data_IF_251281446423
#
_entry.id   IF_251281446423
#
_cell.length_a   1.000
_cell.length_b   1.000
_cell.length_c   1.000
_cell.angle_alpha   90.00
_cell.angle_beta   90.00
_cell.angle_gamma   90.00
#
_symmetry.space_group_name_H-M   'P 1'
#
loop_
_entity.id
_entity.type
_entity.pdbx_description
1 polymer ?
#
# COMPACT_ATOMS: atom_id res chain seq x y z
N UNK A 1 -58.35 69.38 -19.93
CA UNK A 1 -59.22 68.45 -18.98
C UNK A 1 -59.36 67.31 -19.48
N UNK A 2 -58.67 66.36 -19.24
CA UNK A 2 -58.28 64.89 -19.34
C UNK A 2 -57.61 64.56 -17.92
N UNK A 3 -58.19 63.77 -17.49
CA UNK A 3 -57.37 62.90 -16.39
C UNK A 3 -56.67 61.55 -16.81
N UNK A 4 -55.24 61.36 -16.07
CA UNK A 4 -54.33 60.15 -16.12
C UNK A 4 -54.75 59.33 -14.85
N UNK A 5 -55.24 57.90 -15.03
CA UNK A 5 -54.38 57.32 -13.90
C UNK A 5 -53.51 56.56 -14.04
N UNK A 6 -52.65 56.53 -12.71
CA UNK A 6 -51.77 56.12 -12.12
C UNK A 6 -51.77 54.68 -12.16
N UNK A 7 -50.62 54.02 -13.02
CA UNK A 7 -50.41 52.52 -13.01
C UNK A 7 -49.38 51.96 -11.96
N UNK A 8 -49.33 51.64 -10.70
CA UNK A 8 -48.58 51.74 -9.71
C UNK A 8 -48.35 50.02 -10.16
N UNK A 9 -46.65 49.60 -10.59
CA UNK A 9 -46.45 48.04 -10.96
C UNK A 9 -45.34 48.08 -10.11
N UNK A 10 -45.49 46.90 -8.93
CA UNK A 10 -44.82 46.87 -8.08
C UNK A 10 -44.12 45.77 -8.80
N UNK A 11 -42.57 45.57 -9.20
CA UNK A 11 -41.81 45.01 -9.43
C UNK A 11 -41.27 44.27 -8.53
N UNK A 12 -41.29 43.24 -8.23
CA UNK A 12 -40.87 42.06 -7.32
C UNK A 12 -39.75 41.45 -7.55
N UNK A 13 -38.67 41.71 -7.54
CA UNK A 13 -37.23 41.75 -7.55
C UNK A 13 -37.21 40.36 -6.91
N UNK A 14 -37.01 39.05 -7.78
CA UNK A 14 -36.59 37.69 -6.77
C UNK A 14 -34.87 38.00 -6.74
N UNK A 15 -34.13 38.28 -5.15
CA UNK A 15 -32.94 37.42 -5.23
C UNK A 15 -32.80 36.39 -5.25
N UNK A 16 -32.13 36.06 -6.20
CA UNK A 16 -31.61 34.37 -6.18
C UNK A 16 -30.28 34.43 -6.13
N UNK A 17 -29.87 34.44 -4.69
CA UNK A 17 -28.40 34.13 -4.50
C UNK A 17 -27.90 33.30 -5.11
N UNK A 18 -26.61 32.85 -5.62
CA UNK A 18 -25.82 31.73 -5.79
C UNK A 18 -25.45 30.74 -4.45
N UNK A 19 -25.97 29.83 -4.40
CA UNK A 19 -25.27 28.53 -3.38
C UNK A 19 -23.80 28.50 -3.95
N UNK A 20 -23.09 28.86 -3.44
CA UNK A 20 -22.04 28.74 -3.19
C UNK A 20 -21.52 27.42 -2.71
N UNK A 21 -21.32 26.02 -3.20
CA UNK A 21 -21.07 25.17 -3.04
C UNK A 21 -19.50 25.13 -2.37
N UNK A 22 -19.31 24.81 -1.41
CA UNK A 22 -17.95 25.12 -0.54
C UNK A 22 -17.52 23.68 -0.63
N UNK A 23 -16.25 24.04 -2.43
CA UNK A 23 -15.51 22.88 -2.32
C UNK A 23 -15.01 22.23 -0.79
N UNK A 24 -15.03 20.80 -0.54
CA UNK A 24 -14.49 20.37 0.33
C UNK A 24 -13.41 20.17 0.38
N UNK A 25 -12.55 20.02 1.54
CA UNK A 25 -11.48 20.70 1.30
C UNK A 25 -10.70 19.50 0.92
N UNK A 26 -9.96 19.19 0.15
CA UNK A 26 -8.88 18.26 -0.10
C UNK A 26 -8.07 18.10 0.75
N UNK A 27 -8.19 16.71 1.59
CA UNK A 27 -7.45 16.15 2.34
C UNK A 27 -5.64 16.54 1.84
N UNK A 28 -5.20 17.60 3.23
CA UNK A 28 -3.97 17.70 2.88
C UNK A 28 -3.12 16.72 2.90
N UNK A 29 -2.05 16.51 1.79
CA UNK A 29 -1.35 15.25 1.48
C UNK A 29 -0.31 15.32 2.97
N UNK A 30 -0.20 13.79 3.76
CA UNK A 30 0.75 13.29 4.71
C UNK A 30 2.16 14.12 4.50
N UNK A 31 2.86 14.23 5.65
CA UNK A 31 4.16 15.10 5.40
C UNK A 31 5.13 13.86 4.50
N UNK A 32 5.83 14.08 3.56
CA UNK A 32 6.57 12.69 2.86
C UNK A 32 7.36 12.74 3.99
N UNK A 33 7.92 11.60 4.53
CA UNK A 33 8.94 11.86 5.82
C UNK A 33 10.10 10.57 4.53
N UNK A 34 11.39 11.54 4.84
CA UNK A 34 12.21 10.67 3.78
C UNK A 34 12.61 9.24 4.15
N UNK A 35 12.73 8.88 3.17
CA UNK A 35 13.72 7.34 3.48
C UNK A 35 15.06 7.13 4.15
N UNK A 36 15.58 6.80 5.19
CA UNK A 36 16.44 6.56 5.76
C UNK A 36 16.74 5.24 5.71
N UNK A 37 17.98 4.52 5.82
CA UNK A 37 18.65 3.27 5.28
C UNK A 37 19.87 3.41 6.38
N UNK A 38 20.30 2.56 6.89
CA UNK A 38 21.41 2.15 7.96
C UNK A 38 21.56 0.77 7.71
N UNK A 39 22.98 0.82 8.08
CA UNK A 39 23.91 -0.82 8.06
C UNK A 39 25.08 -0.58 8.43
N UNK A 40 25.68 -1.91 8.55
CA UNK A 40 27.20 -1.47 9.02
C UNK A 40 28.23 -1.09 7.79
N UNK A 41 28.54 -1.81 6.78
CA UNK A 41 28.92 -1.08 5.81
C UNK A 41 28.08 -0.37 4.57
N UNK A 42 28.79 -0.12 3.68
CA UNK A 42 28.04 0.58 2.35
C UNK A 42 29.35 1.18 1.54
N UNK A 43 28.42 0.55 0.09
CA UNK A 43 29.50 0.68 -0.86
C UNK A 43 28.77 1.65 -1.68
N UNK A 44 29.38 2.70 -2.43
CA UNK A 44 28.59 3.30 -3.57
C UNK A 44 29.24 3.61 -4.83
N UNK A 45 28.99 4.00 -6.09
CA UNK A 45 29.88 4.07 -7.29
C UNK A 45 28.45 4.81 -8.21
N UNK A 46 29.11 5.64 -9.41
CA UNK A 46 27.95 5.77 -10.44
C UNK A 46 28.76 6.12 -11.56
N UNK A 47 27.86 5.97 -12.62
CA UNK A 47 27.98 6.31 -14.20
C UNK A 47 27.31 7.70 -14.33
N UNK A 48 27.70 7.93 -15.82
CA UNK A 48 27.20 8.99 -16.14
C UNK A 48 25.39 9.17 -16.12
N UNK A 49 24.85 7.88 -15.83
CA UNK A 49 23.19 7.94 -15.72
C UNK A 49 22.83 7.16 -14.23
N UNK A 50 23.59 6.62 -13.74
CA UNK A 50 22.62 6.00 -12.32
C UNK A 50 24.18 5.73 -11.58
N UNK A 51 23.80 5.80 -10.15
CA UNK A 51 24.31 5.41 -8.96
C UNK A 51 23.66 4.16 -8.28
N UNK A 52 24.76 3.38 -8.28
CA UNK A 52 24.55 1.79 -7.58
C UNK A 52 24.98 1.77 -5.93
N UNK A 53 24.23 1.52 -4.94
CA UNK A 53 24.82 1.88 -3.13
C UNK A 53 24.56 -0.06 -2.94
N UNK A 54 25.28 -0.32 -2.70
CA UNK A 54 25.22 -1.74 -1.70
C UNK A 54 25.82 -1.44 -0.25
N UNK A 55 24.57 -1.59 0.61
CA UNK A 55 24.44 -1.71 2.01
C UNK A 55 24.41 -3.93 2.26
N UNK A 56 25.23 -3.59 3.33
CA UNK A 56 25.62 -4.57 4.04
C UNK A 56 25.20 -4.70 5.82
N UNK A 57 25.07 -6.16 6.15
CA UNK A 57 25.16 -6.50 7.50
C UNK A 57 23.97 -5.38 8.61
N UNK A 58 23.06 -5.89 8.91
CA UNK A 58 22.13 -4.98 9.40
C UNK A 58 21.71 -4.11 8.93
N UNK A 59 20.84 -4.45 7.69
CA UNK A 59 20.63 -3.43 7.05
C UNK A 59 19.23 -2.73 7.74
N UNK A 60 18.90 -1.87 7.66
CA UNK A 60 16.93 -1.28 8.03
C UNK A 60 16.94 -0.15 7.27
N UNK A 61 15.50 -0.33 6.10
CA UNK A 61 14.85 0.93 5.49
C UNK A 61 13.66 1.08 6.19
N UNK A 62 13.65 2.54 6.76
CA UNK A 62 12.77 3.22 7.35
C UNK A 62 12.14 4.12 6.09
N UNK A 63 10.86 4.45 6.03
CA UNK A 63 9.93 5.38 5.09
C UNK A 63 8.64 5.56 6.34
N UNK A 64 8.05 6.48 5.24
CA UNK A 64 6.36 6.80 6.04
C UNK A 64 5.80 5.65 6.46
N UNK A 65 5.64 4.37 6.13
CA UNK A 65 4.63 3.47 5.94
C UNK A 65 5.34 1.85 5.85
N UNK A 66 6.87 2.35 5.84
CA UNK A 66 7.57 0.87 5.07
C UNK A 66 8.73 1.03 6.06
N UNK A 67 9.00 -0.36 6.70
CA UNK A 67 10.31 -0.61 7.41
C UNK A 67 10.70 -2.28 6.30
N UNK A 68 11.69 -2.14 5.92
CA UNK A 68 12.54 -3.58 5.42
C UNK A 68 13.89 -3.78 6.68
N UNK A 69 14.20 -4.35 6.86
CA UNK A 69 14.92 -5.10 7.32
C UNK A 69 15.67 -6.37 6.71
N UNK A 70 16.68 -6.77 6.13
CA UNK A 70 17.99 -7.48 5.50
C UNK A 70 19.10 -7.45 5.75
N UNK A 71 19.57 -8.75 5.24
CA UNK A 71 21.58 -8.66 5.70
C UNK A 71 22.26 -7.87 4.61
N UNK A 72 21.84 -7.70 3.24
CA UNK A 72 21.88 -6.78 2.18
C UNK A 72 20.97 -6.04 1.50
N UNK A 73 21.00 -5.10 0.72
CA UNK A 73 20.18 -4.05 0.04
C UNK A 73 21.02 -3.76 -0.95
N UNK A 74 20.46 -3.82 -2.35
CA UNK A 74 21.50 -3.13 -3.67
C UNK A 74 20.49 -2.11 -4.32
N UNK A 75 20.65 -1.29 -4.53
CA UNK A 75 19.57 -0.04 -4.70
C UNK A 75 20.31 0.07 -5.70
N UNK A 76 19.74 0.77 -6.91
CA UNK A 76 19.90 1.50 -8.21
C UNK A 76 19.08 2.68 -8.45
N UNK A 77 19.61 3.70 -8.37
CA UNK A 77 18.42 4.85 -8.74
C UNK A 77 19.08 6.09 -10.14
N UNK A 78 18.26 7.04 -10.23
CA UNK A 78 18.82 7.45 -11.53
C UNK A 78 19.56 8.55 -10.82
N UNK A 79 20.55 8.90 -11.46
CA UNK A 79 21.31 10.23 -11.27
C UNK A 79 20.60 11.39 -11.83
N UNK A 80 20.26 12.74 -11.02
CA UNK A 80 19.75 13.70 -11.61
C UNK A 80 20.98 14.27 -12.31
N UNK A 81 20.50 14.71 -13.18
CA UNK A 81 21.55 15.54 -14.85
C UNK A 81 21.97 17.40 -14.03
N UNK A 82 22.41 16.97 -12.55
CA UNK A 82 22.97 18.17 -12.07
C UNK A 82 24.30 18.65 -12.78
N UNK A 83 24.03 19.63 -14.09
CA UNK A 83 25.27 20.24 -14.81
C UNK A 83 26.60 20.84 -14.27
N UNK A 84 26.19 20.79 -12.40
CA UNK A 84 26.93 22.12 -11.67
C UNK A 84 27.95 21.24 -11.25
N UNK A 85 27.70 19.79 -10.84
CA UNK A 85 28.21 18.69 -9.55
C UNK A 85 28.44 17.53 -10.71
N UNK A 86 29.47 17.90 -11.74
CA UNK A 86 29.49 16.67 -12.82
C UNK A 86 30.66 15.27 -11.55
N UNK A 87 31.73 16.07 -10.51
CA UNK A 87 32.66 16.00 -10.26
C UNK A 87 32.13 15.15 -8.52
N UNK A 88 30.95 15.70 -8.46
CA UNK A 88 30.61 15.34 -7.27
C UNK A 88 30.94 13.73 -6.40
N UNK A 89 31.51 13.59 -5.61
CA UNK A 89 32.00 12.33 -4.80
C UNK A 89 30.32 11.48 -4.39
N UNK A 90 29.74 11.90 -4.15
CA UNK A 90 28.33 11.65 -3.57
C UNK A 90 27.22 12.67 -4.50
N UNK A 91 26.91 11.83 -5.37
CA UNK A 91 26.06 12.28 -6.61
C UNK A 91 24.67 12.49 -5.54
N UNK A 92 23.86 13.57 -6.58
CA UNK A 92 22.19 13.60 -6.04
C UNK A 92 21.39 12.51 -6.80
N UNK A 93 20.68 11.41 -5.78
CA UNK A 93 19.53 10.74 -6.67
C UNK A 93 18.58 11.45 -7.21
N UNK A 94 17.62 11.70 -8.23
CA UNK A 94 16.74 12.12 -8.25
C UNK A 94 15.46 10.63 -7.92
N UNK A 95 15.72 9.28 -8.49
CA UNK A 95 14.65 8.73 -8.45
C UNK A 95 15.08 6.87 -7.98
N UNK A 96 14.28 6.14 -7.21
CA UNK A 96 14.83 4.79 -7.16
C UNK A 96 14.16 4.27 -8.10
N UNK A 97 15.21 3.17 -9.10
CA UNK A 97 14.77 2.65 -9.87
C UNK A 97 14.52 1.23 -9.88
N UNK A 98 15.58 0.32 -9.00
CA UNK A 98 15.30 -1.22 -8.09
C UNK A 98 15.98 -0.81 -7.05
N UNK A 99 15.39 -1.48 -5.63
CA UNK A 99 15.93 -2.39 -4.60
C UNK A 99 15.89 -3.46 -4.44
N UNK A 100 17.22 -4.11 -4.27
CA UNK A 100 16.97 -5.61 -4.07
C UNK A 100 17.45 -6.38 -2.80
N UNK A 101 16.81 -6.39 -1.90
CA UNK A 101 16.89 -7.20 -0.30
C UNK A 101 17.34 -8.46 -0.72
N UNK A 102 18.11 -8.94 -0.06
CA UNK A 102 18.41 -10.38 0.12
C UNK A 102 18.94 -10.61 1.30
N UNK A 103 18.51 -12.01 1.71
CA UNK A 103 19.32 -12.56 3.37
C UNK A 103 18.19 -12.29 4.56
N UNK A 104 17.32 -13.13 5.50
CA UNK A 104 16.42 -12.77 6.08
C UNK A 104 15.81 -11.47 5.83
N UNK A 105 15.11 -11.62 4.77
CA UNK A 105 14.21 -10.12 4.60
C UNK A 105 13.23 -10.26 5.52
N UNK A 106 12.74 -8.59 5.69
CA UNK A 106 11.44 -8.95 6.63
C UNK A 106 10.82 -7.47 6.52
N UNK A 107 9.90 -7.78 5.72
CA UNK A 107 9.31 -6.05 5.40
C UNK A 107 7.80 -6.05 5.73
N UNK A 108 7.66 -4.57 6.74
CA UNK A 108 6.26 -4.52 7.26
C UNK A 108 5.53 -3.43 6.78
N UNK A 109 4.62 -2.91 6.42
CA UNK A 109 4.02 -2.38 5.78
C UNK A 109 2.23 -2.23 6.10
N UNK A 110 2.15 -0.95 7.13
CA UNK A 110 0.72 -0.80 7.73
C UNK A 110 0.62 -2.51 8.47
N UNK A 111 -0.38 -3.02 8.61
CA UNK A 111 -1.26 -4.49 8.66
C UNK A 111 -0.41 -5.47 7.59
N UNK A 112 0.03 -5.46 6.62
CA UNK A 112 1.14 -6.17 6.20
C UNK A 112 2.26 -6.96 6.64
N UNK A 113 2.70 -7.67 6.78
CA UNK A 113 3.77 -8.23 7.00
C UNK A 113 4.39 -9.19 6.09
N UNK A 114 5.79 -9.13 5.41
CA UNK A 114 5.90 -10.16 4.11
C UNK A 114 7.59 -10.80 5.11
N UNK A 115 7.63 -12.11 4.94
CA UNK A 115 8.89 -12.85 5.01
C UNK A 115 9.73 -13.39 3.84
N UNK A 116 10.60 -13.16 3.49
CA UNK A 116 10.94 -13.69 2.49
C UNK A 116 13.06 -14.17 2.34
N UNK A 117 13.23 -14.64 1.19
CA UNK A 117 14.92 -14.72 1.46
C UNK A 117 15.29 -13.55 0.19
N UNK A 118 14.80 -12.87 -0.72
CA UNK A 118 14.69 -12.09 -1.35
C UNK A 118 13.55 -11.11 -1.91
N UNK A 119 13.26 -10.24 -1.86
CA UNK A 119 12.56 -9.06 -2.39
C UNK A 119 12.98 -8.21 -3.61
N UNK A 120 12.68 -7.87 -4.24
CA UNK A 120 12.93 -6.75 -5.27
C UNK A 120 11.78 -5.84 -5.66
N UNK A 121 12.07 -4.45 -5.67
CA UNK A 121 11.06 -3.82 -5.33
C UNK A 121 11.55 -2.75 -6.88
N UNK A 122 10.54 -2.37 -7.73
CA UNK A 122 10.50 -1.61 -8.89
C UNK A 122 9.31 -0.12 -8.48
N UNK A 123 9.81 0.70 -7.83
CA UNK A 123 9.25 2.02 -7.44
C UNK A 123 7.98 2.35 -8.94
N UNK A 124 9.02 2.50 -10.11
CA UNK A 124 8.53 3.15 -10.90
C UNK A 124 7.22 2.15 -11.83
N UNK A 125 7.33 0.97 -11.79
CA UNK A 125 6.10 -0.26 -11.75
C UNK A 125 4.99 -0.46 -10.96
N UNK A 126 5.52 0.32 -9.49
CA UNK A 126 4.30 -0.31 -8.36
C UNK A 126 4.80 -1.56 -8.11
N UNK A 127 6.11 -2.35 -8.42
CA UNK A 127 6.03 -3.82 -8.69
C UNK A 127 6.67 -4.41 -7.33
N UNK A 128 6.44 -5.15 -7.03
CA UNK A 128 7.40 -6.34 -5.91
C UNK A 128 7.39 -7.59 -6.15
N UNK A 129 8.50 -8.47 -6.32
CA UNK A 129 8.62 -9.55 -6.32
C UNK A 129 9.23 -10.46 -5.20
N UNK A 130 8.51 -11.47 -5.16
CA UNK A 130 9.29 -12.26 -3.54
C UNK A 130 9.28 -13.34 -4.37
N UNK A 131 10.61 -13.98 -3.28
CA UNK A 131 11.44 -15.39 -4.00
C UNK A 131 11.44 -16.01 -2.71
N UNK A 132 12.10 -17.16 -2.73
CA UNK A 132 13.09 -18.06 -1.36
C UNK A 132 12.49 -18.11 -0.45
N UNK A 133 10.98 -18.82 -0.70
CA UNK A 133 9.90 -19.20 0.50
C UNK A 133 9.03 -17.58 0.79
N UNK A 134 8.79 -17.37 0.28
CA UNK A 134 7.64 -15.56 0.25
C UNK A 134 6.65 -16.23 1.58
N UNK A 135 6.69 -15.88 2.35
CA UNK A 135 5.34 -15.14 3.45
C UNK A 135 5.24 -14.23 3.56
N UNK A 136 3.41 -13.78 2.83
CA UNK A 136 2.56 -12.58 3.30
C UNK A 136 2.22 -12.70 4.07
N UNK A 137 1.56 -11.80 5.02
CA UNK A 137 0.59 -11.84 6.38
C UNK A 137 -0.13 -10.57 5.60
N UNK A 138 -1.36 -10.78 5.64
CA UNK A 138 -2.42 -9.21 5.87
C UNK A 138 -3.38 -9.74 7.41
N UNK A 139 -2.85 -8.65 8.19
CA UNK A 139 -4.08 -8.71 9.38
C UNK A 139 -4.86 -8.16 9.41
N UNK A 140 -5.52 -6.90 8.47
CA UNK A 140 -6.82 -6.46 8.13
C UNK A 140 -7.56 -7.62 7.37
N UNK A 141 -7.00 -8.24 7.16
CA UNK A 141 -8.24 -9.47 6.67
C UNK A 141 -7.45 -10.68 6.42
N UNK A 142 -7.73 -11.48 7.92
CA UNK A 142 -6.45 -12.52 8.39
C UNK A 142 -6.40 -13.08 7.01
N UNK A 143 -5.35 -13.50 6.21
CA UNK A 143 -5.34 -14.33 5.36
C UNK A 143 -3.57 -14.32 5.60
N UNK A 144 -2.93 -15.94 5.00
CA UNK A 144 -1.83 -15.76 4.61
C UNK A 144 -1.94 -16.34 3.10
N UNK A 145 -0.44 -15.65 2.36
CA UNK A 145 -0.47 -16.17 1.29
C UNK A 145 0.98 -16.65 1.40
N UNK A 146 1.82 -18.01 0.93
CA UNK A 146 2.87 -18.63 0.63
C UNK A 146 3.75 -18.75 -0.54
N UNK A 147 4.71 -19.58 -1.17
CA UNK A 147 4.54 -19.69 -2.45
C UNK A 147 5.61 -20.06 -2.65
N UNK A 148 6.33 -20.34 -4.25
CA UNK A 148 7.99 -20.32 -4.52
C UNK A 148 8.20 -18.80 -5.22
N UNK A 149 7.08 -17.94 -5.49
CA UNK A 149 7.31 -16.81 -6.30
C UNK A 149 5.99 -15.98 -6.25
N UNK A 150 5.94 -14.61 -5.33
CA UNK A 150 4.90 -14.05 -5.24
C UNK A 150 5.41 -12.46 -5.81
N UNK A 151 4.05 -12.06 -6.62
CA UNK A 151 4.25 -10.90 -6.81
C UNK A 151 3.08 -10.13 -6.98
N UNK A 152 3.39 -8.89 -6.21
CA UNK A 152 2.64 -7.90 -5.95
C UNK A 152 2.17 -7.01 -6.92
N UNK A 153 1.51 -6.68 -7.53
CA UNK A 153 1.12 -5.12 -8.69
C UNK A 153 0.53 -4.50 -7.32
N UNK A 154 1.01 -3.11 -7.09
CA UNK A 154 0.24 -2.33 -5.74
C UNK A 154 -0.68 -1.42 -6.75
N UNK A 155 -0.20 -0.73 -8.02
CA UNK A 155 -1.41 0.67 -8.44
C UNK A 155 -2.66 -0.78 -8.92
N UNK A 156 -2.70 -1.93 -9.23
CA UNK A 156 -3.70 -2.73 -9.73
C UNK A 156 -4.10 -3.55 -8.53
N UNK A 157 -3.64 -3.62 -7.43
CA UNK A 157 -3.96 -4.30 -6.51
C UNK A 157 -4.13 -5.90 -6.38
N UNK A 158 -3.34 -6.11 -7.26
CA UNK A 158 -3.33 -7.27 -7.77
C UNK A 158 -2.07 -8.65 -7.58
N UNK A 159 -2.31 -9.81 -6.83
CA UNK A 159 -1.17 -10.74 -6.21
C UNK A 159 -1.42 -11.47 -7.13
N UNK A 160 -0.45 -12.16 -7.79
CA UNK A 160 -0.47 -13.30 -8.55
C UNK A 160 1.15 -14.26 -8.22
N UNK A 161 1.18 -15.23 -8.70
CA UNK A 161 2.50 -16.00 -8.42
C UNK A 161 2.64 -17.73 -8.47
N UNK A 162 3.60 -18.36 -8.09
CA UNK A 162 3.84 -19.70 -8.51
C UNK A 162 3.62 -19.98 -7.15
N UNK A 163 2.97 -21.83 -7.35
CA UNK A 163 2.66 -22.66 -6.32
C UNK A 163 2.13 -21.93 -4.85
N UNK A 164 1.14 -21.21 -5.65
CA UNK A 164 0.34 -19.94 -4.24
C UNK A 164 -0.28 -21.22 -2.98
N UNK A 165 -0.02 -21.15 -2.08
CA UNK A 165 -0.98 -21.44 -1.03
C UNK A 165 -1.49 -20.07 -0.34
N UNK A 166 -2.76 -20.08 -0.28
CA UNK A 166 -3.90 -19.08 0.17
C UNK A 166 -4.46 -19.45 1.43
N UNK A 167 -4.08 -19.17 3.02
CA UNK A 167 -5.35 -19.66 4.12
C UNK A 167 -5.55 -18.34 4.02
N UNK A 168 -7.09 -18.22 4.22
CA UNK A 168 -7.90 -17.11 4.61
C UNK A 168 -9.06 -17.45 5.64
N UNK A 169 -10.23 -16.72 6.01
CA UNK A 169 -11.05 -17.02 6.96
C UNK A 169 -12.26 -18.50 6.60
N UNK A 170 -12.54 -19.05 7.37
CA UNK A 170 -13.50 -20.78 7.51
C UNK A 170 -14.24 -20.06 6.02
N UNK A 171 -14.69 -21.17 5.38
CA UNK A 171 -16.06 -20.94 4.54
C UNK A 171 -16.75 -21.78 4.91
N UNK A 172 -17.73 -20.84 5.43
CA UNK A 172 -19.03 -21.83 7.09
C UNK A 172 -19.96 -22.36 5.85
N UNK A 173 -20.54 -21.57 4.65
CA UNK A 173 -21.77 -22.50 3.73
C UNK A 173 -21.63 -21.89 2.38
N UNK A 174 -21.94 -22.80 1.67
CA UNK A 174 -21.72 -23.09 0.00
C UNK A 174 -23.03 -22.63 -0.76
N UNK A 175 -24.11 -22.60 0.50
CA UNK A 175 -25.76 -22.49 0.26
C UNK A 175 -26.10 -23.80 -0.22
N UNK A 176 -25.19 -24.84 -0.30
CA UNK A 176 -25.78 -26.10 -0.28
C UNK A 176 -26.80 -26.98 0.27
N UNK A 177 -26.96 -26.54 1.33
CA UNK A 177 -28.25 -27.25 2.84
C UNK A 177 -28.84 -26.38 3.12
N UNK A 178 -29.58 -25.67 2.14
CA UNK A 178 -31.00 -24.90 2.53
C UNK A 178 -31.94 -26.37 2.96
N UNK A 179 -32.15 -27.66 2.44
CA UNK A 179 -32.75 -28.47 2.97
C UNK A 179 -32.86 -29.87 4.15
N UNK A 180 -32.14 -29.25 4.51
CA UNK A 180 -32.18 -29.95 6.42
C UNK A 180 -33.09 -29.77 6.82
N UNK A 181 -34.54 -29.64 7.11
CA UNK A 181 -35.35 -30.11 7.80
C UNK A 181 -34.66 -29.49 9.74
N UNK A 182 -35.07 -27.99 10.52
CA UNK A 182 -34.51 -27.48 11.64
C UNK A 182 -34.73 -29.04 12.36
N UNK A 183 -33.99 -29.89 13.14
CA UNK A 183 -34.72 -30.78 14.06
C UNK A 183 -35.03 -29.59 15.45
N UNK A 184 -36.35 -29.94 15.46
CA UNK A 184 -37.09 -29.36 16.81
C UNK A 184 -35.91 -29.49 18.28
N UNK A 185 -35.92 -28.78 18.62
CA UNK A 185 -35.20 -29.41 20.09
C UNK A 185 -35.67 -30.31 20.24
N UNK A 186 -34.68 -31.31 21.16
CA UNK A 186 -35.23 -32.75 21.60
C UNK A 186 -35.61 -31.93 23.27
N UNK A 187 -36.95 -32.35 23.75
CA UNK A 187 -37.67 -31.97 24.49
C UNK A 187 -36.53 -32.85 25.83
N UNK A 188 -35.75 -32.68 26.41
CA UNK A 188 -35.26 -33.37 27.76
C UNK A 188 -36.51 -34.12 28.66
N UNK A 189 -36.23 -35.49 29.00
CA UNK A 189 -37.48 -36.33 29.92
C UNK A 189 -37.88 -35.30 31.57
N UNK A 190 -38.58 -35.00 32.00
CA UNK A 190 -38.86 -34.47 32.77
C UNK A 190 -38.55 -35.58 34.04
N UNK A 191 -37.46 -35.04 35.01
CA UNK A 191 -36.95 -35.76 35.84
C UNK A 191 -38.57 -35.97 37.08
N UNK A 192 -39.02 -37.03 37.60
CA UNK A 192 -40.10 -37.18 38.67
C UNK A 192 -39.48 -36.43 39.77
N UNK A 193 -40.53 -35.43 40.49
CA UNK A 193 -40.35 -34.52 41.32
C UNK A 193 -40.68 -35.81 42.84
N UNK A 194 -40.15 -35.67 43.92
CA UNK A 194 -39.90 -35.99 44.75
C UNK A 194 -41.58 -36.43 45.73
#
# INVERSE_FOLDING_TARGET
MNRFPLHVSLLLALLSAPLAHAADPKPAAAPVVPTVITSTKMEMWSTDTETRSIFQQNVVVTGSNIKITCDKLDVTATKLDDIKNKDATVPTVEKFKTLVATGNVHIIQGDREVTCGRAEVFPGEDRVVLTEKPVVIDSAGPYVATGDRIVLLRGERRLFGDNIKLQGPPIRDLGFEKDKPVQAPVSLPRLPKP
#
